data_IF_672958123518
#
_entry.id   IF_672958123518
#
_cell.length_a   1.000
_cell.length_b   1.000
_cell.length_c   1.000
_cell.angle_alpha   90.00
_cell.angle_beta   90.00
_cell.angle_gamma   90.00
#
_symmetry.space_group_name_H-M   'P 1'
#
loop_
_entity.id
_entity.type
_entity.pdbx_description
1 polymer ?
#
# COMPACT_ATOMS: atom_id res chain seq x y z
N UNK A 1 8.86 3.46 20.57
CA UNK A 1 8.71 2.83 21.54
C UNK A 1 8.12 1.48 21.20
N UNK A 2 8.05 0.42 22.24
CA UNK A 2 6.49 -0.27 22.06
C UNK A 2 5.40 -0.33 22.49
N UNK A 3 4.11 -0.97 22.71
CA UNK A 3 2.98 -0.33 23.02
C UNK A 3 2.02 -1.73 22.59
N UNK A 4 0.81 -2.19 23.40
CA UNK A 4 -0.10 -2.73 22.87
C UNK A 4 -1.57 -2.06 22.65
N UNK A 5 -1.76 -2.68 21.61
CA UNK A 5 -2.89 -1.89 20.62
C UNK A 5 -4.18 -3.14 20.48
N UNK A 6 -5.22 -2.12 19.70
CA UNK A 6 -6.15 -3.42 19.16
C UNK A 6 -5.52 -4.17 17.92
N UNK A 7 -6.08 -5.81 17.81
CA UNK A 7 -4.80 -6.78 17.62
C UNK A 7 -5.87 -6.42 15.70
N UNK A 8 -7.07 -6.18 15.68
CA UNK A 8 -8.29 -6.26 14.97
C UNK A 8 -7.84 -5.92 13.61
N UNK A 9 -7.15 -4.97 13.06
CA UNK A 9 -6.20 -4.45 11.82
C UNK A 9 -5.07 -5.29 11.32
N UNK A 10 -4.67 -5.82 12.48
CA UNK A 10 -3.45 -6.72 12.37
C UNK A 10 -3.65 -8.05 11.75
N UNK A 11 -4.61 -8.66 12.32
CA UNK A 11 -5.51 -9.96 12.37
C UNK A 11 -5.79 -10.24 10.99
N UNK A 12 -6.77 -9.20 10.81
CA UNK A 12 -7.16 -8.83 9.19
C UNK A 12 -6.01 -9.13 8.15
N UNK A 13 -5.09 -8.62 7.98
CA UNK A 13 -3.87 -8.53 7.84
C UNK A 13 -3.03 -9.27 7.57
N UNK A 14 -3.37 -10.13 8.79
CA UNK A 14 -3.08 -11.81 8.54
C UNK A 14 -3.53 -12.79 7.62
N UNK A 15 -4.95 -12.72 8.20
CA UNK A 15 -5.69 -13.12 7.35
C UNK A 15 -5.91 -12.61 5.70
N UNK A 16 -5.52 -11.93 5.16
CA UNK A 16 -5.58 -11.55 4.03
C UNK A 16 -3.83 -11.76 3.59
N UNK A 17 -3.05 -11.98 4.20
CA UNK A 17 -1.40 -12.28 3.77
C UNK A 17 -0.50 -12.74 4.54
N UNK A 18 -1.32 -13.56 5.44
CA UNK A 18 0.01 -14.05 6.45
C UNK A 18 0.27 -15.64 5.77
N UNK A 19 -0.37 -16.33 4.72
CA UNK A 19 -0.77 -17.46 4.33
C UNK A 19 -1.17 -18.53 5.17
N UNK A 20 -1.18 -19.88 4.98
CA UNK A 20 -1.80 -20.96 5.98
C UNK A 20 -0.72 -21.53 7.09
N UNK A 21 0.39 -21.25 7.07
CA UNK A 21 1.15 -21.29 8.04
C UNK A 21 1.09 -20.44 9.36
N UNK A 22 0.98 -19.47 8.98
CA UNK A 22 1.15 -17.91 9.68
C UNK A 22 -0.32 -17.99 10.50
N UNK A 23 -1.31 -18.04 9.75
CA UNK A 23 -3.00 -18.50 10.17
C UNK A 23 -3.04 -20.01 11.18
N UNK A 24 -2.36 -20.38 10.89
CA UNK A 24 -2.31 -22.09 11.81
C UNK A 24 -1.46 -22.10 12.98
N UNK A 25 -0.03 -21.32 12.91
CA UNK A 25 0.55 -20.70 14.33
C UNK A 25 -0.65 -19.79 15.13
N UNK A 26 -0.80 -18.42 14.60
CA UNK A 26 -2.18 -17.88 15.24
C UNK A 26 -2.79 -18.58 15.84
N UNK A 27 -3.59 -19.42 15.17
CA UNK A 27 -4.93 -20.41 15.66
C UNK A 27 -3.98 -21.51 17.19
N UNK A 28 -3.01 -21.64 16.97
CA UNK A 28 -2.36 -22.45 18.11
C UNK A 28 -1.91 -21.38 19.20
N UNK A 29 -2.04 -20.10 19.19
CA UNK A 29 -1.74 -19.55 20.12
C UNK A 29 -0.02 -18.97 20.00
N UNK A 30 0.80 -19.14 18.98
CA UNK A 30 2.25 -18.97 18.34
C UNK A 30 2.08 -17.78 18.20
N UNK A 31 3.23 -17.47 18.84
CA UNK A 31 3.89 -15.58 18.32
C UNK A 31 4.23 -15.68 16.43
N UNK A 32 3.22 -14.77 16.10
CA UNK A 32 3.45 -14.70 14.41
C UNK A 32 4.20 -13.02 14.52
N UNK A 33 4.66 -12.79 13.60
CA UNK A 33 6.03 -11.58 12.92
C UNK A 33 5.09 -10.88 12.00
N UNK A 34 4.16 -9.96 12.19
CA UNK A 34 4.30 -9.00 11.08
C UNK A 34 5.03 -7.79 11.26
N UNK A 35 5.84 -7.19 9.71
CA UNK A 35 6.85 -6.15 9.15
C UNK A 35 5.91 -5.35 8.26
N UNK A 36 6.05 -4.21 8.62
CA UNK A 36 4.92 -3.21 7.73
C UNK A 36 6.51 -2.11 6.95
N UNK A 37 6.00 -2.06 5.62
CA UNK A 37 7.52 -1.57 5.42
C UNK A 37 6.66 -0.45 4.60
N UNK A 38 7.54 1.04 5.45
CA UNK A 38 7.09 2.30 4.47
C UNK A 38 8.26 1.94 3.54
N UNK A 39 7.83 1.88 1.63
CA UNK A 39 9.29 2.50 1.25
C UNK A 39 9.51 3.80 0.81
N UNK A 40 11.26 3.59 0.91
CA UNK A 40 11.78 5.03 1.34
C UNK A 40 13.33 4.32 0.32
N UNK A 41 13.66 5.48 -0.27
CA UNK A 41 14.95 5.37 -1.00
C UNK A 41 16.23 4.77 0.64
N UNK A 42 17.27 4.00 -0.08
CA UNK A 42 18.19 3.84 0.86
C UNK A 42 19.11 5.37 1.73
N UNK A 43 18.96 5.95 0.47
CA UNK A 43 19.56 7.75 0.84
C UNK A 43 18.72 8.21 1.58
N UNK A 44 17.42 7.95 2.16
CA UNK A 44 16.57 9.06 3.04
C UNK A 44 17.37 9.63 4.39
N UNK A 45 17.78 8.90 5.24
CA UNK A 45 18.53 9.75 6.23
C UNK A 45 19.35 10.46 5.86
N UNK A 46 19.75 10.78 4.49
CA UNK A 46 20.66 12.26 4.18
C UNK A 46 19.83 13.64 4.43
N UNK A 47 18.13 13.03 4.00
CA UNK A 47 17.03 14.65 3.56
C UNK A 47 16.15 14.81 5.31
N UNK A 48 16.60 13.41 6.21
CA UNK A 48 15.77 13.76 7.39
C UNK A 48 16.40 14.33 8.79
N UNK A 49 15.96 15.66 8.80
CA UNK A 49 16.25 15.67 10.31
C UNK A 49 15.78 15.20 11.30
N UNK A 50 16.62 14.70 11.75
CA UNK A 50 16.55 13.55 13.14
C UNK A 50 15.04 13.89 13.86
N UNK A 51 14.02 12.99 13.78
CA UNK A 51 13.08 13.10 14.31
C UNK A 51 12.65 12.51 15.99
N UNK A 52 11.64 13.18 16.71
CA UNK A 52 11.43 11.74 17.88
C UNK A 52 11.47 11.03 17.76
N UNK A 53 11.23 10.44 16.71
CA UNK A 53 11.06 8.81 16.60
C UNK A 53 12.41 7.80 15.75
N UNK A 54 12.94 9.15 14.99
CA UNK A 54 14.06 8.72 14.07
C UNK A 54 14.89 9.23 14.86
N UNK A 55 16.23 9.22 15.12
CA UNK A 55 17.54 9.59 15.32
C UNK A 55 18.61 9.68 14.60
N UNK A 56 18.42 8.52 13.07
CA UNK A 56 19.25 8.18 12.53
C UNK A 56 19.42 9.91 11.48
N UNK A 57 20.45 9.49 10.77
CA UNK A 57 21.06 10.73 9.67
C UNK A 57 22.21 10.56 8.57
N UNK A 58 22.86 11.24 8.34
CA UNK A 58 23.82 11.05 7.26
C UNK A 58 23.93 9.21 6.39
N UNK A 59 22.80 9.25 6.22
CA UNK A 59 22.62 8.01 5.29
C UNK A 59 22.81 6.28 6.48
N UNK A 60 22.30 6.43 7.50
CA UNK A 60 22.35 5.47 8.60
C UNK A 60 21.12 4.53 8.53
N UNK A 61 20.04 4.86 7.71
CA UNK A 61 19.11 4.21 7.59
C UNK A 61 17.28 5.40 8.65
N UNK A 62 17.11 4.78 8.75
CA UNK A 62 15.57 5.72 8.93
C UNK A 62 14.75 4.27 9.68
N UNK A 63 14.05 4.59 11.47
CA UNK A 63 13.07 4.02 11.62
C UNK A 63 12.18 4.14 11.89
N UNK A 64 11.38 4.37 10.68
CA UNK A 64 10.01 4.60 10.09
C UNK A 64 8.93 3.27 10.04
N UNK A 65 9.65 2.06 9.68
CA UNK A 65 8.65 0.49 9.59
C UNK A 65 8.28 0.57 11.15
N UNK A 66 7.34 -0.50 11.06
CA UNK A 66 6.29 -0.85 12.24
C UNK A 66 6.78 -2.70 12.56
N UNK A 67 7.07 -3.05 13.14
CA UNK A 67 7.16 -4.69 13.81
C UNK A 67 5.81 -4.68 14.48
N UNK A 68 5.42 -5.93 14.09
CA UNK A 68 4.26 -6.41 15.43
C UNK A 68 4.28 -7.71 15.26
N UNK A 69 3.95 -8.56 16.84
CA UNK A 69 4.14 -9.58 17.30
C UNK A 69 2.41 -9.75 17.48
N UNK A 70 2.01 -10.74 17.10
CA UNK A 70 0.61 -10.95 16.98
C UNK A 70 0.50 -12.42 17.92
N UNK A 71 0.15 -12.43 18.95
CA UNK A 71 -0.54 -14.19 19.06
C UNK A 71 -2.21 -14.39 20.12
N UNK A 72 -2.43 -15.30 19.73
CA UNK A 72 -4.01 -15.60 20.46
C UNK A 72 -4.01 -16.01 21.82
N UNK A 73 -4.53 -15.00 22.86
CA UNK A 73 -4.73 -15.96 24.40
C UNK A 73 -5.24 -17.66 24.40
N UNK A 74 -5.12 -18.13 25.04
CA UNK A 74 -5.94 -19.31 26.05
C UNK A 74 -7.67 -18.58 25.54
N UNK A 75 -8.38 -17.50 26.36
CA UNK A 75 -9.29 -17.34 26.53
C UNK A 75 -9.86 -16.43 25.86
N UNK A 76 -9.84 -16.61 24.40
CA UNK A 76 -9.85 -16.42 22.95
C UNK A 76 -9.96 -14.97 22.42
N UNK A 77 -8.69 -13.66 23.24
CA UNK A 77 -8.34 -12.57 22.75
C UNK A 77 -7.35 -13.28 21.67
N UNK A 78 -7.13 -12.38 20.34
CA UNK A 78 -6.07 -11.89 19.71
C UNK A 78 -5.60 -10.76 20.46
N UNK A 79 -3.96 -10.65 20.77
CA UNK A 79 -3.63 -9.86 20.90
C UNK A 79 -2.22 -9.37 19.80
N UNK A 80 -2.14 -8.01 20.15
CA UNK A 80 -0.97 -7.30 19.11
C UNK A 80 -0.33 -6.44 20.43
N UNK A 81 1.36 -6.31 19.90
CA UNK A 81 2.37 -5.66 20.41
C UNK A 81 3.29 -5.42 19.33
N UNK A 82 3.02 -3.88 19.79
CA UNK A 82 3.88 -2.78 18.03
C UNK A 82 4.76 -2.29 18.27
N UNK A 83 6.31 -2.49 17.29
CA UNK A 83 7.29 -1.79 17.77
C UNK A 83 7.72 -1.00 16.21
N UNK A 84 7.16 0.48 16.91
CA UNK A 84 6.92 1.52 16.02
C UNK A 84 8.52 2.61 15.39
N UNK A 85 9.46 1.29 16.14
CA UNK A 85 10.99 2.10 15.79
C UNK A 85 11.45 0.90 14.70
N UNK A 86 11.53 0.30 13.83
CA UNK A 86 11.30 -0.65 13.21
C UNK A 86 12.24 -0.06 11.61
N UNK A 87 12.92 -1.10 11.19
CA UNK A 87 13.38 -0.94 9.63
C UNK A 87 13.32 -1.93 8.73
N UNK A 88 13.12 -1.93 7.89
CA UNK A 88 13.15 -3.39 6.38
C UNK A 88 14.31 -3.11 5.28
N UNK A 89 14.78 -1.39 5.36
CA UNK A 89 15.47 -1.31 4.07
C UNK A 89 16.95 -1.51 4.16
N UNK A 90 17.97 -1.41 3.61
CA UNK A 90 19.11 -1.36 3.62
C UNK A 90 20.10 0.41 3.63
N UNK A 91 21.17 0.66 4.00
CA UNK A 91 20.91 2.07 4.24
C UNK A 91 22.46 2.25 3.21
N UNK A 92 22.30 3.63 2.95
CA UNK A 92 23.39 4.15 2.26
C UNK A 92 24.87 3.67 2.61
N UNK A 93 25.21 3.44 3.92
CA UNK A 93 26.60 3.60 4.41
C UNK A 93 27.20 2.18 4.37
N UNK A 94 26.42 1.16 3.95
CA UNK A 94 27.02 -0.21 3.18
C UNK A 94 26.59 -0.21 1.52
N UNK A 95 26.15 0.65 0.52
CA UNK A 95 26.07 0.92 -0.56
C UNK A 95 26.95 1.16 -1.11
N UNK A 96 27.26 0.55 -2.04
CA UNK A 96 28.43 0.72 -3.21
C UNK A 96 28.18 2.33 -3.94
N UNK A 97 27.29 2.65 -4.52
CA UNK A 97 26.89 3.44 -5.32
C UNK A 97 26.81 4.28 -4.32
N UNK A 98 26.72 5.05 -2.88
CA UNK A 98 26.52 5.83 -1.86
C UNK A 98 27.88 6.32 -1.64
N UNK A 99 29.30 5.73 -2.00
CA UNK A 99 30.72 5.63 -1.69
C UNK A 99 30.89 7.37 -2.17
N UNK A 100 31.00 7.85 -1.32
CA UNK A 100 31.42 9.50 -1.82
C UNK A 100 30.38 10.18 -1.64
N UNK A 101 28.80 10.18 -1.37
CA UNK A 101 27.88 10.82 -1.88
C UNK A 101 26.95 10.92 -0.11
N UNK A 102 27.97 10.23 1.01
CA UNK A 102 27.41 10.49 1.90
C UNK A 102 28.34 10.83 3.29
N UNK A 103 28.36 11.29 4.22
CA UNK A 103 29.63 11.46 5.12
C UNK A 103 30.29 10.51 5.36
N UNK A 104 29.48 9.22 5.75
CA UNK A 104 30.00 8.10 6.16
C UNK A 104 30.22 6.86 5.72
N UNK A 105 30.84 6.22 4.92
CA UNK A 105 30.39 5.41 4.15
C UNK A 105 30.97 3.83 4.97
N UNK A 106 30.68 2.79 4.78
CA UNK A 106 31.31 1.52 5.48
C UNK A 106 32.01 0.90 4.40
N UNK A 107 32.33 -0.86 4.63
CA UNK A 107 32.57 -1.29 3.91
C UNK A 107 31.15 -1.62 3.30
N UNK A 108 31.19 -2.05 1.51
CA UNK A 108 30.19 -2.40 1.04
C UNK A 108 29.35 -3.52 1.41
N UNK A 109 28.52 -3.51 1.63
CA UNK A 109 27.81 -5.06 1.35
C UNK A 109 26.60 -5.30 0.23
N UNK A 110 26.17 -6.59 0.21
CA UNK A 110 25.52 -7.07 -1.08
C UNK A 110 26.44 -7.53 -1.87
N UNK A 111 25.70 -8.14 -3.10
CA UNK A 111 26.29 -9.22 -4.29
C UNK A 111 25.98 -8.31 -6.00
N UNK A 112 26.64 -8.69 -6.00
CA UNK A 112 27.06 -8.24 -7.62
C UNK A 112 26.60 -9.57 -8.30
N UNK A 113 25.19 -9.05 -9.00
CA UNK A 113 24.34 -9.78 -9.61
C UNK A 113 24.11 -9.36 -11.45
N UNK A 114 24.60 -8.64 -11.58
CA UNK A 114 25.03 -7.99 -13.17
C UNK A 114 25.73 -7.97 -13.70
N UNK A 115 27.02 -8.11 -12.85
CA UNK A 115 28.31 -8.61 -13.31
C UNK A 115 29.09 -7.52 -13.45
N UNK A 116 28.93 -6.05 -13.06
CA UNK A 116 29.01 -4.83 -13.22
C UNK A 116 29.92 -4.47 -12.23
N UNK A 117 31.05 -5.42 -11.60
CA UNK A 117 31.73 -5.58 -10.40
C UNK A 117 31.47 -4.13 -9.00
N UNK A 118 30.22 -3.74 -9.02
CA UNK A 118 29.59 -3.35 -8.13
C UNK A 118 28.58 -4.25 -6.75
N UNK A 119 28.68 -3.76 -6.04
CA UNK A 119 27.74 -4.66 -5.05
C UNK A 119 26.53 -4.14 -5.24
N UNK A 120 25.38 -5.06 -5.44
CA UNK A 120 23.66 -4.46 -5.49
C UNK A 120 23.25 -4.98 -3.60
N UNK A 121 22.76 -3.90 -3.87
CA UNK A 121 22.49 -3.51 -2.15
C UNK A 121 20.54 -4.27 -2.46
N UNK A 122 20.32 -5.17 -1.34
CA UNK A 122 19.34 -6.14 -1.27
C UNK A 122 18.33 -5.66 0.08
N UNK A 123 17.19 -6.38 0.17
CA UNK A 123 16.30 -6.76 0.94
C UNK A 123 15.26 -7.91 0.47
N UNK A 124 14.51 -7.97 1.93
CA UNK A 124 13.83 -8.63 1.93
C UNK A 124 12.57 -8.10 0.78
N UNK A 125 11.66 -8.93 -0.12
CA UNK A 125 10.17 -8.71 -1.09
C UNK A 125 9.27 -9.16 -0.19
N UNK A 126 8.15 -8.38 -0.07
CA UNK A 126 6.81 -9.07 0.45
C UNK A 126 6.85 -10.50 0.25
N UNK A 127 6.10 -10.68 1.62
CA UNK A 127 5.61 -12.32 1.32
C UNK A 127 5.86 -13.08 3.19
N UNK A 128 6.16 -14.04 3.39
CA UNK A 128 5.84 -14.92 4.13
C UNK A 128 7.58 -15.85 4.12
N UNK A 129 7.76 -15.44 5.27
CA UNK A 129 9.60 -16.06 5.61
C UNK A 129 9.11 -16.86 6.55
N UNK A 130 9.54 -17.94 7.00
CA UNK A 130 9.84 -18.68 8.41
C UNK A 130 10.84 -18.22 8.93
N UNK A 131 10.99 -17.74 10.17
CA UNK A 131 12.38 -17.45 10.81
C UNK A 131 12.65 -18.25 11.72
N UNK A 132 13.94 -18.41 12.39
CA UNK A 132 14.19 -18.87 13.69
C UNK A 132 15.34 -18.30 14.49
N UNK A 133 15.17 -18.99 15.58
CA UNK A 133 16.29 -18.13 16.51
C UNK A 133 17.73 -18.21 16.02
N UNK A 134 18.43 -17.09 16.11
CA UNK A 134 19.84 -17.60 16.24
C UNK A 134 20.94 -16.05 16.64
N UNK A 135 22.42 -16.65 16.69
CA UNK A 135 23.04 -15.14 17.26
C UNK A 135 23.79 -14.14 15.81
N UNK A 136 23.61 -13.23 16.18
CA UNK A 136 24.23 -12.31 15.44
C UNK A 136 25.17 -11.72 15.98
N UNK A 137 26.02 -11.21 16.07
CA UNK A 137 27.36 -9.95 16.58
C UNK A 137 26.81 -10.59 17.91
N UNK A 138 26.63 -11.65 18.08
CA UNK A 138 26.94 -11.90 20.00
C UNK A 138 25.49 -11.68 20.47
N UNK A 139 24.72 -11.59 19.84
CA UNK A 139 23.24 -11.18 20.39
C UNK A 139 22.52 -11.96 19.20
N UNK A 140 21.06 -12.42 20.22
CA UNK A 140 20.03 -13.25 20.00
C UNK A 140 19.05 -12.26 18.82
N UNK A 141 19.06 -13.01 17.28
CA UNK A 141 18.62 -12.67 16.46
C UNK A 141 17.26 -13.34 15.96
N UNK A 142 16.65 -13.02 14.87
CA UNK A 142 15.98 -14.20 14.13
C UNK A 142 16.63 -14.21 12.48
N UNK A 143 16.87 -15.47 11.67
CA UNK A 143 17.27 -16.13 10.86
C UNK A 143 16.51 -16.70 9.86
N UNK A 144 16.24 -16.53 8.21
CA UNK A 144 15.22 -17.30 7.81
C UNK A 144 15.99 -18.89 8.11
N UNK A 145 14.83 -19.81 8.04
CA UNK A 145 15.35 -21.20 8.27
C UNK A 145 15.87 -22.34 7.16
N UNK A 146 16.59 -22.90 7.11
CA UNK A 146 17.28 -23.62 5.92
C UNK A 146 16.03 -23.86 4.89
N UNK A 147 14.75 -24.50 5.82
CA UNK A 147 13.41 -24.64 4.96
C UNK A 147 12.82 -23.45 4.05
N UNK A 148 12.96 -22.36 4.56
CA UNK A 148 12.26 -21.65 4.06
C UNK A 148 13.77 -20.85 3.12
N UNK A 149 14.45 -20.90 2.74
CA UNK A 149 15.56 -21.14 1.70
C UNK A 149 15.36 -21.94 0.68
N UNK A 150 15.26 -22.87 1.01
CA UNK A 150 15.01 -24.10 0.43
C UNK A 150 13.94 -23.73 -0.69
N UNK A 151 12.49 -23.20 -0.20
CA UNK A 151 11.69 -22.81 -0.77
C UNK A 151 11.57 -21.29 -1.63
N UNK A 152 12.59 -20.11 -1.09
CA UNK A 152 12.48 -18.93 -1.09
C UNK A 152 12.49 -18.21 -2.15
N UNK A 153 11.94 -18.39 -3.39
CA UNK A 153 12.47 -18.23 -4.65
C UNK A 153 12.03 -16.76 -4.74
N UNK A 154 12.95 -15.81 -5.79
CA UNK A 154 12.37 -14.67 -6.02
C UNK A 154 11.97 -13.61 -4.32
N UNK A 155 12.59 -13.94 -2.99
CA UNK A 155 12.19 -13.46 -1.90
C UNK A 155 13.50 -12.04 -1.44
N UNK A 156 14.28 -11.62 -2.69
CA UNK A 156 15.20 -11.14 -2.38
C UNK A 156 15.00 -9.73 -3.52
N UNK A 157 14.92 -8.43 -3.17
CA UNK A 157 14.98 -7.50 -3.88
C UNK A 157 16.24 -7.24 -4.11
N UNK A 158 16.83 -6.45 -5.37
CA UNK A 158 18.02 -6.03 -5.78
C UNK A 158 17.85 -4.51 -6.08
N UNK A 159 18.56 -3.60 -5.61
CA UNK A 159 19.02 -2.15 -6.37
C UNK A 159 20.14 -2.40 -7.50
N UNK A 160 19.63 -2.63 -8.39
CA UNK A 160 21.18 -3.10 -9.50
C UNK A 160 21.61 -1.89 -10.46
N UNK A 161 20.87 -1.03 -10.40
CA UNK A 161 20.56 0.57 -11.14
C UNK A 161 21.45 1.60 -10.31
N UNK A 162 21.86 1.38 -8.30
CA UNK A 162 22.24 1.86 -7.68
C UNK A 162 21.89 3.25 -7.36
N UNK A 163 20.35 3.91 -7.28
CA UNK A 163 19.42 4.74 -7.32
C UNK A 163 19.23 4.56 -6.24
N UNK A 164 19.33 3.67 -4.89
CA UNK A 164 18.99 3.61 -3.99
C UNK A 164 17.38 3.37 -4.10
N UNK A 165 17.14 2.98 -4.81
CA UNK A 165 15.13 2.10 -4.70
C UNK A 165 15.09 0.79 -5.87
N UNK A 166 13.93 0.13 -5.21
CA UNK A 166 13.72 -1.02 -5.38
C UNK A 166 12.73 -0.71 -6.04
N UNK A 167 13.00 -1.16 -7.68
CA UNK A 167 11.91 -0.99 -8.22
C UNK A 167 11.64 -1.78 -9.54
N UNK A 168 10.77 -2.11 -10.62
CA UNK A 168 10.87 -2.56 -11.84
C UNK A 168 11.69 -2.12 -12.98
N UNK A 169 12.35 -1.13 -12.81
CA UNK A 169 13.51 -0.57 -13.24
C UNK A 169 14.91 -0.94 -13.31
N UNK A 170 15.39 -1.80 -12.40
CA UNK A 170 16.32 -2.84 -11.61
C UNK A 170 16.33 -3.73 -12.26
N UNK A 171 17.07 -4.21 -13.78
CA UNK A 171 17.69 -5.57 -13.86
C UNK A 171 17.71 -6.36 -13.15
N UNK A 172 17.43 -7.68 -12.88
CA UNK A 172 17.72 -8.73 -12.65
C UNK A 172 17.14 -9.03 -11.07
N UNK A 173 16.22 -7.85 -10.76
CA UNK A 173 15.97 -7.19 -9.33
C UNK A 173 15.74 -8.24 -8.26
N UNK A 174 15.23 -9.60 -9.10
CA UNK A 174 14.82 -10.66 -7.44
C UNK A 174 15.87 -11.73 -7.64
N UNK A 175 16.00 -11.85 -6.73
CA UNK A 175 16.79 -13.28 -5.86
C UNK A 175 16.34 -14.03 -5.32
N UNK A 176 16.98 -15.36 -5.29
CA UNK A 176 16.29 -16.52 -3.96
C UNK A 176 16.75 -15.88 -2.68
N UNK A 177 15.99 -16.21 -1.62
CA UNK A 177 16.13 -16.35 -0.68
C UNK A 177 17.20 -16.91 0.32
N UNK A 178 18.16 -15.86 0.52
CA UNK A 178 19.47 -16.52 1.70
C UNK A 178 19.58 -16.62 3.12
N UNK A 179 20.81 -16.74 3.93
CA UNK A 179 20.51 -16.71 5.35
C UNK A 179 21.00 -15.37 5.64
N UNK A 180 21.41 -14.42 5.26
CA UNK A 180 21.94 -13.08 5.21
C UNK A 180 20.98 -11.75 5.80
N UNK A 181 19.42 -12.70 5.58
CA UNK A 181 18.31 -11.25 5.88
C UNK A 181 18.12 -11.46 7.40
N UNK A 182 18.75 -11.04 8.79
CA UNK A 182 18.28 -11.14 9.71
C UNK A 182 17.04 -10.14 10.24
N UNK A 183 16.31 -10.64 11.04
CA UNK A 183 15.80 -9.58 12.61
C UNK A 183 16.73 -9.62 13.28
N UNK A 184 17.58 -8.28 13.38
CA UNK A 184 18.05 -8.05 14.91
C UNK A 184 17.61 -6.55 15.62
N UNK A 185 18.64 -6.23 16.54
CA UNK A 185 19.09 -5.02 17.07
C UNK A 185 19.57 -4.45 15.86
N UNK A 186 19.30 -2.94 15.86
CA UNK A 186 20.15 -1.39 15.34
C UNK A 186 20.68 -1.11 16.48
N UNK A 187 21.25 0.52 16.42
CA UNK A 187 21.68 1.67 17.36
C UNK A 187 20.85 2.40 17.33
N UNK A 188 20.79 3.59 18.11
CA UNK A 188 19.77 4.80 18.47
C UNK A 188 19.83 5.60 17.28
N UNK A 189 21.11 5.76 16.54
CA UNK A 189 21.13 6.50 15.11
C UNK A 189 21.64 6.21 14.45
N UNK A 190 21.56 4.39 14.00
CA UNK A 190 21.82 3.91 12.94
C UNK A 190 20.97 2.16 12.91
N UNK A 191 20.21 2.16 11.47
CA UNK A 191 19.86 0.90 11.81
C UNK A 191 20.43 -0.09 11.66
N UNK A 192 21.72 -0.31 11.41
CA UNK A 192 23.24 -0.86 11.19
C UNK A 192 22.90 -2.38 10.07
N UNK A 193 22.03 -1.71 9.06
CA UNK A 193 21.31 -2.61 8.37
C UNK A 193 22.02 -2.11 6.88
N UNK A 194 22.59 -3.87 6.09
CA UNK A 194 22.64 -3.80 4.59
C UNK A 194 21.57 -4.54 3.91
N UNK A 195 20.00 -4.50 4.67
CA UNK A 195 19.37 -5.86 4.11
C UNK A 195 18.49 -6.31 5.44
N UNK A 196 18.76 -6.69 6.36
CA UNK A 196 18.31 -6.97 7.45
C UNK A 196 17.29 -6.14 8.08
N UNK A 197 16.60 -6.72 8.99
CA UNK A 197 15.18 -6.38 9.91
C UNK A 197 16.13 -5.84 10.89
N UNK A 198 15.76 -4.50 11.45
CA UNK A 198 16.28 -3.78 12.42
C UNK A 198 15.04 -3.06 13.50
N UNK A 199 15.28 -3.54 14.51
CA UNK A 199 14.26 -3.07 15.86
C UNK A 199 15.21 -1.83 16.48
N UNK A 200 14.83 -0.75 16.77
CA UNK A 200 16.00 0.21 17.29
C UNK A 200 16.10 -0.28 19.09
N UNK A 201 17.25 -0.15 19.81
CA UNK A 201 17.95 -0.78 20.73
C UNK A 201 17.10 -0.73 21.52
N UNK A 202 16.43 0.22 22.05
CA UNK A 202 15.53 0.33 22.90
C UNK A 202 14.23 -0.43 22.87
N UNK A 203 14.04 -1.01 22.02
CA UNK A 203 13.00 -1.89 21.94
C UNK A 203 13.18 -2.80 21.69
N UNK A 204 14.00 -3.52 21.45
CA UNK A 204 14.87 -5.12 20.67
C UNK A 204 14.77 -5.65 22.12
N UNK A 205 15.05 -5.67 23.14
CA UNK A 205 14.43 -6.29 24.40
C UNK A 205 13.32 -6.90 24.99
N UNK A 206 12.67 -5.70 24.42
CA UNK A 206 10.68 -6.08 24.44
C UNK A 206 10.30 -6.96 23.63
N UNK A 207 10.83 -6.74 22.34
CA UNK A 207 10.95 -7.67 21.02
C UNK A 207 11.01 -9.13 21.00
N UNK A 208 12.36 -9.26 21.91
CA UNK A 208 12.71 -10.56 21.99
C UNK A 208 11.86 -11.13 23.27
N UNK A 209 11.48 -10.59 24.28
CA UNK A 209 10.62 -11.23 25.52
C UNK A 209 9.24 -11.14 24.71
N UNK A 210 8.53 -10.57 24.27
CA UNK A 210 7.24 -10.78 23.08
C UNK A 210 7.09 -11.99 22.19
N UNK A 211 8.35 -12.42 21.43
CA UNK A 211 8.55 -12.95 20.25
C UNK A 211 8.39 -14.36 21.47
N UNK A 212 9.19 -14.97 22.63
CA UNK A 212 9.35 -15.94 23.41
C UNK A 212 8.42 -15.97 24.08
N UNK A 213 7.46 -15.49 24.13
CA UNK A 213 6.15 -15.59 25.11
C UNK A 213 5.72 -16.84 25.04
N UNK A 214 5.98 -17.54 24.00
CA UNK A 214 5.43 -19.21 24.02
C UNK A 214 6.28 -20.59 24.26
N UNK A 215 6.40 -20.93 25.96
CA UNK A 215 6.82 -22.22 25.41
C UNK A 215 7.22 -22.64 24.51
N UNK A 216 8.13 -23.27 24.33
CA UNK A 216 8.89 -24.30 23.48
C UNK A 216 8.54 -23.55 21.77
N UNK A 217 8.05 -22.72 21.51
CA UNK A 217 8.00 -21.62 19.67
C UNK A 217 9.55 -21.65 19.78
N UNK A 218 10.48 -22.53 18.73
CA UNK A 218 11.38 -22.45 18.13
C UNK A 218 11.60 -21.46 16.36
N UNK A 219 10.59 -21.35 16.15
CA UNK A 219 9.94 -21.16 14.49
C UNK A 219 8.72 -19.75 14.43
N UNK A 220 9.23 -18.76 13.51
CA UNK A 220 7.96 -17.47 13.71
C UNK A 220 7.58 -17.84 11.76
N UNK A 221 6.17 -17.78 11.77
CA UNK A 221 6.16 -16.59 10.66
C UNK A 221 6.60 -14.91 10.61
N UNK A 222 7.12 -14.98 9.78
CA UNK A 222 7.34 -13.24 9.51
C UNK A 222 6.42 -12.96 8.13
N UNK A 223 5.17 -12.25 8.24
CA UNK A 223 4.82 -11.45 7.44
C UNK A 223 5.20 -10.25 7.01
N UNK A 224 5.79 -9.93 5.80
CA UNK A 224 6.39 -8.29 5.50
C UNK A 224 5.20 -7.85 4.43
N UNK A 225 4.85 -6.82 4.68
CA UNK A 225 4.05 -6.31 3.68
C UNK A 225 4.58 -4.93 2.88
N UNK A 226 4.66 -4.30 1.97
CA UNK A 226 4.68 -2.88 1.73
C UNK A 226 3.50 -2.15 2.04
N UNK A 227 3.22 -1.28 2.26
CA UNK A 227 2.12 0.02 2.90
C UNK A 227 2.27 1.31 2.94
N UNK A 228 1.53 2.31 2.50
CA UNK A 228 1.50 3.54 2.51
C UNK A 228 1.39 4.55 4.16
N UNK A 229 2.45 4.96 4.17
CA UNK A 229 2.53 5.90 5.55
C UNK A 229 0.99 6.20 6.15
N UNK A 230 0.03 6.42 5.66
CA UNK A 230 -1.12 6.71 6.49
C UNK A 230 -1.73 5.50 6.45
N UNK A 231 -1.10 4.19 6.02
CA UNK A 231 -2.24 3.18 6.28
C UNK A 231 -1.73 2.94 8.12
N UNK A 232 -0.41 2.70 8.57
CA UNK A 232 0.46 2.82 9.54
C UNK A 232 -0.21 4.26 10.82
N UNK A 233 -0.66 5.02 10.26
CA UNK A 233 -1.08 6.09 11.33
C UNK A 233 -2.88 5.85 11.75
N UNK A 234 -3.58 5.13 10.45
CA UNK A 234 -5.05 4.96 10.55
C UNK A 234 -5.12 3.50 11.79
N UNK A 235 -3.82 2.83 12.17
CA UNK A 235 -3.87 1.79 13.02
C UNK A 235 -3.84 2.50 14.24
N UNK A 236 -3.08 3.41 14.60
CA UNK A 236 -2.90 4.26 15.57
C UNK A 236 -3.88 4.78 15.90
N UNK A 237 -5.07 5.09 14.84
CA UNK A 237 -6.60 5.81 15.72
C UNK A 237 -7.31 4.90 16.49
N UNK A 238 -7.59 5.06 18.02
CA UNK A 238 -9.03 4.33 18.61
C UNK A 238 -9.63 4.32 18.20
N UNK A 239 -10.68 2.65 17.62
CA UNK A 239 -11.50 3.04 17.19
C UNK A 239 -12.92 4.21 17.16
N UNK A 240 -12.65 4.47 18.69
CA UNK A 240 -13.57 5.49 18.31
C UNK A 240 -13.37 6.80 17.55
N UNK A 241 -11.85 7.34 17.68
CA UNK A 241 -11.61 8.52 16.71
C UNK A 241 -11.44 8.44 15.58
N UNK A 242 -11.13 6.97 15.14
CA UNK A 242 -11.43 6.44 13.34
C UNK A 242 -12.81 6.53 12.90
N UNK A 243 -13.77 6.20 13.57
CA UNK A 243 -15.07 6.58 13.68
C UNK A 243 -15.63 7.42 13.23
N UNK A 244 -14.70 8.80 14.48
CA UNK A 244 -15.06 10.08 14.13
C UNK A 244 -15.19 11.17 13.23
N UNK A 245 -13.46 10.48 13.09
CA UNK A 245 -12.61 11.18 11.98
C UNK A 245 -13.22 10.95 10.48
N UNK A 246 -12.76 9.11 10.51
CA UNK A 246 -13.74 8.91 9.01
C UNK A 246 -15.02 9.48 8.81
N UNK A 247 -15.52 9.72 9.83
CA UNK A 247 -17.03 10.29 9.45
C UNK A 247 -17.34 12.05 9.30
N UNK A 248 -15.86 12.75 9.20
CA UNK A 248 -15.90 13.85 9.25
C UNK A 248 -15.59 14.41 8.16
N UNK A 249 -14.94 14.20 6.84
CA UNK A 249 -14.27 14.44 6.19
C UNK A 249 -14.42 13.32 4.42
N UNK A 250 -14.81 12.12 4.91
CA UNK A 250 -15.37 11.67 3.83
C UNK A 250 -16.81 11.82 3.37
N UNK A 251 -17.93 11.99 2.52
CA UNK A 251 -19.10 12.18 2.41
C UNK A 251 -18.82 10.98 2.20
N UNK A 252 -20.23 9.80 2.22
CA UNK A 252 -19.88 8.47 1.78
C UNK A 252 -20.85 8.56 0.75
N UNK A 253 -20.77 7.46 0.15
CA UNK A 253 -21.85 6.90 -1.16
C UNK A 253 -23.00 7.42 -1.36
N UNK A 254 -23.38 7.02 0.20
CA UNK A 254 -25.25 7.56 0.16
C UNK A 254 -25.55 9.04 0.37
N UNK A 255 -24.62 9.43 0.61
CA UNK A 255 -24.65 11.24 0.66
C UNK A 255 -24.54 11.79 -0.41
N UNK A 256 -25.71 13.08 -0.80
CA UNK A 256 -25.54 13.43 -2.10
C UNK A 256 -24.15 14.33 -2.64
N UNK A 257 -23.18 14.56 -1.81
CA UNK A 257 -22.13 15.63 -2.03
C UNK A 257 -20.87 14.41 -1.76
N UNK A 258 -21.23 12.91 -2.25
CA UNK A 258 -20.47 12.22 -3.01
C UNK A 258 -19.78 12.29 -4.71
N UNK A 259 -19.10 12.14 -5.15
CA UNK A 259 -18.96 12.40 -6.79
C UNK A 259 -19.47 11.55 -7.47
N UNK A 260 -19.72 9.85 -7.22
CA UNK A 260 -20.58 9.26 -7.57
C UNK A 260 -21.71 8.60 -6.88
N UNK A 261 -22.66 9.85 -5.83
CA UNK A 261 -23.34 9.29 -5.48
C UNK A 261 -24.92 9.49 -6.55
N UNK A 262 -25.12 9.92 -7.54
CA UNK A 262 -26.19 10.44 -8.36
C UNK A 262 -26.10 8.46 -9.21
N UNK A 263 -24.95 7.88 -9.36
CA UNK A 263 -24.53 6.91 -9.94
C UNK A 263 -24.67 5.98 -9.05
N UNK A 264 -24.82 5.29 -7.97
CA UNK A 264 -25.06 4.94 -7.16
C UNK A 264 -26.15 5.28 -6.30
N UNK A 265 -26.91 5.79 -6.57
CA UNK A 265 -28.40 6.19 -5.96
C UNK A 265 -29.68 5.68 -7.41
N UNK A 266 -28.77 5.80 -8.30
CA UNK A 266 -29.41 5.35 -9.93
C UNK A 266 -29.67 3.74 -9.67
N UNK A 267 -28.14 3.04 -9.13
CA UNK A 267 -28.34 1.75 -9.53
C UNK A 267 -29.11 1.19 -8.28
N UNK A 268 -28.93 1.71 -6.86
CA UNK A 268 -29.61 1.36 -5.51
C UNK A 268 -31.22 1.58 -6.35
N UNK A 269 -31.84 2.42 -6.30
CA UNK A 269 -33.05 2.36 -6.70
C UNK A 269 -33.78 0.98 -8.22
N UNK A 270 -32.91 1.06 -8.81
CA UNK A 270 -33.11 -0.27 -9.67
C UNK A 270 -32.96 -1.67 -9.10
N UNK A 271 -31.73 -1.99 -7.97
CA UNK A 271 -31.69 -3.08 -7.48
C UNK A 271 -32.92 -3.17 -6.34
N UNK A 272 -33.57 -2.19 -5.88
CA UNK A 272 -34.61 -2.02 -4.88
C UNK A 272 -35.68 -2.32 -5.66
N UNK A 273 -36.10 -1.95 -6.65
CA UNK A 273 -36.85 -2.23 -7.38
C UNK A 273 -37.00 -3.96 -8.07
N UNK A 274 -35.94 -4.48 -8.24
CA UNK A 274 -35.44 -6.08 -8.66
C UNK A 274 -36.24 -6.66 -7.36
N UNK A 275 -35.92 -6.06 -6.31
CA UNK A 275 -36.01 -7.13 -5.13
C UNK A 275 -37.52 -6.67 -4.66
N UNK A 276 -38.32 -5.25 -5.04
CA UNK A 276 -39.62 -5.43 -5.06
C UNK A 276 -40.13 -6.75 -6.20
N UNK A 277 -39.58 -6.72 -7.06
CA UNK A 277 -39.98 -7.92 -8.22
C UNK A 277 -40.11 -9.37 -7.47
N UNK A 278 -39.10 -9.25 -7.16
CA UNK A 278 -38.88 -10.84 -6.13
C UNK A 278 -39.47 -11.22 -5.19
N UNK A 279 -39.95 -10.33 -4.51
CA UNK A 279 -40.69 -10.47 -3.28
C UNK A 279 -39.97 -10.14 -1.80
N UNK A 280 -38.40 -9.33 -2.44
CA UNK A 280 -37.49 -9.18 -1.45
C UNK A 280 -37.92 -7.81 -0.66
N UNK A 281 -37.33 -7.55 0.93
CA UNK A 281 -37.36 -6.32 1.04
C UNK A 281 -35.85 -5.72 1.19
N UNK A 282 -35.63 -4.47 0.29
CA UNK A 282 -34.37 -4.08 0.39
C UNK A 282 -33.95 -3.89 2.16
N UNK A 283 -32.58 -4.14 1.76
CA UNK A 283 -31.58 -4.33 3.10
C UNK A 283 -29.92 -3.93 2.43
N UNK A 284 -29.06 -4.46 3.72
CA UNK A 284 -27.40 -4.36 3.58
C UNK A 284 -27.11 -4.65 2.40
N UNK A 285 -27.73 -5.67 2.09
CA UNK A 285 -27.23 -6.71 0.46
C UNK A 285 -27.54 -5.84 -0.71
N UNK A 286 -28.81 -5.75 -0.25
CA UNK A 286 -29.03 -4.30 -1.55
C UNK A 286 -27.96 -3.27 -1.50
N UNK A 287 -27.59 -2.84 -0.60
CA UNK A 287 -27.09 -1.38 -0.65
C UNK A 287 -25.33 -1.86 -1.17
N UNK A 288 -24.83 -3.00 -0.77
CA UNK A 288 -23.78 -3.79 -1.20
C UNK A 288 -23.45 -4.02 -2.37
N UNK A 289 -24.47 -4.74 -2.78
CA UNK A 289 -24.60 -4.92 -4.75
C UNK A 289 -24.60 -3.44 -5.51
N UNK A 290 -25.48 -2.62 -4.81
CA UNK A 290 -25.34 -1.50 -5.49
C UNK A 290 -24.05 -0.39 -5.71
N UNK A 291 -23.20 -1.00 -4.59
CA UNK A 291 -21.68 -0.12 -3.99
C UNK A 291 -20.62 -0.76 -5.17
N UNK A 292 -21.37 -2.23 -5.17
CA UNK A 292 -20.08 -2.86 -6.12
C UNK A 292 -20.43 -3.07 -7.56
N UNK A 293 -22.03 -2.93 -7.75
CA UNK A 293 -21.82 -2.52 -9.25
C UNK A 293 -21.46 -0.73 -9.75
N UNK A 294 -21.87 0.47 -8.33
CA UNK A 294 -21.24 1.24 -9.07
C UNK A 294 -19.67 1.14 -9.73
N UNK A 295 -18.33 0.65 -8.33
CA UNK A 295 -17.43 0.30 -8.70
C UNK A 295 -16.99 -0.16 -10.33
N UNK A 296 -17.83 -0.92 -10.65
CA UNK A 296 -17.68 -2.01 -11.52
C UNK A 296 -17.97 -0.82 -13.12
N UNK A 297 -18.80 -0.10 -13.01
CA UNK A 297 -19.84 1.15 -13.82
C UNK A 297 -18.27 2.22 -14.13
N UNK A 298 -17.83 2.76 -12.99
CA UNK A 298 -16.35 3.10 -13.35
C UNK A 298 -15.25 2.76 -13.30
N UNK A 299 -15.16 1.77 -13.51
CA UNK A 299 -14.26 0.43 -14.07
C UNK A 299 -14.13 0.68 -16.17
N UNK A 300 -15.80 0.75 -15.98
CA UNK A 300 -16.28 0.21 -17.80
C UNK A 300 -16.71 1.00 -18.20
N UNK A 301 -16.68 2.29 -18.05
CA UNK A 301 -16.73 3.76 -18.28
C UNK A 301 -18.24 3.98 -18.79
N UNK A 302 -19.09 2.89 -17.66
CA UNK A 302 -20.53 3.63 -17.44
C UNK A 302 -21.01 4.55 -16.40
N UNK A 303 -21.47 5.49 -17.08
CA UNK A 303 -21.79 6.65 -16.52
C UNK A 303 -22.97 6.55 -16.18
N UNK A 304 -23.99 6.46 -17.06
CA UNK A 304 -25.31 6.47 -16.56
C UNK A 304 -25.79 5.19 -15.90
N UNK A 305 -26.61 4.63 -15.68
CA UNK A 305 -27.17 3.04 -15.10
C UNK A 305 -28.85 3.29 -15.99
N UNK A 306 -28.74 2.78 -16.83
CA UNK A 306 -30.48 2.85 -17.45
C UNK A 306 -30.70 1.49 -17.38
N UNK A 307 -30.08 0.76 -17.96
CA UNK A 307 -30.55 -0.66 -17.53
C UNK A 307 -29.45 -1.30 -16.19
N UNK A 308 -30.88 -2.34 -15.40
CA UNK A 308 -30.32 -3.29 -14.53
C UNK A 308 -31.13 -4.46 -14.78
N UNK A 309 -30.46 -5.74 -14.70
CA UNK A 309 -31.02 -6.82 -14.56
C UNK A 309 -29.75 -8.06 -13.90
N UNK A 310 -30.32 -9.22 -13.99
CA UNK A 310 -29.85 -10.01 -13.63
C UNK A 310 -29.82 -11.33 -14.96
N UNK A 311 -28.88 -12.53 -15.01
CA UNK A 311 -28.93 -13.41 -15.92
C UNK A 311 -29.83 -14.68 -15.19
N UNK A 312 -30.06 -15.57 -15.87
CA UNK A 312 -31.52 -16.50 -15.59
C UNK A 312 -31.33 -16.81 -14.55
N UNK A 313 -29.36 -17.53 -14.19
CA UNK A 313 -29.53 -17.93 -12.79
C UNK A 313 -29.28 -17.09 -11.93
N UNK A 314 -29.59 -15.70 -11.99
CA UNK A 314 -29.29 -14.98 -10.74
C UNK A 314 -27.94 -14.33 -10.19
N UNK A 315 -27.12 -15.16 -10.79
CA UNK A 315 -25.53 -15.56 -10.05
C UNK A 315 -24.58 -13.99 -10.83
N UNK A 316 -25.29 -13.42 -11.43
CA UNK A 316 -24.66 -12.61 -11.90
C UNK A 316 -25.70 -11.08 -12.59
N UNK A 317 -24.92 -9.33 -11.94
CA UNK A 317 -26.14 -8.73 -12.26
C UNK A 317 -24.93 -7.58 -13.14
N UNK A 318 -25.78 -6.93 -13.92
CA UNK A 318 -25.32 -6.26 -14.72
C UNK A 318 -26.29 -4.35 -14.99
N UNK A 319 -25.32 -3.92 -15.43
CA UNK A 319 -25.63 -2.32 -15.57
C UNK A 319 -25.35 -2.49 -16.87
N UNK A 320 -26.46 -1.31 -17.31
CA UNK A 320 -25.92 -0.72 -18.99
C UNK A 320 -26.37 0.15 -18.88
N UNK A 321 -25.54 1.67 -20.09
CA UNK A 321 -25.44 2.54 -20.18
C UNK A 321 -26.78 3.69 -21.30
N UNK A 322 -27.66 2.36 -21.66
CA UNK A 322 -28.19 2.83 -22.74
C UNK A 322 -30.25 2.03 -22.53
N UNK A 323 -30.99 2.74 -23.37
CA UNK A 323 -32.21 1.66 -23.87
C UNK A 323 -32.30 1.28 -24.90
N UNK A 324 -33.46 0.24 -25.01
CA UNK A 324 -32.57 -0.56 -26.30
C UNK A 324 -32.65 0.18 -27.73
N UNK A 325 -31.70 0.14 -28.34
CA UNK A 325 -31.54 0.60 -29.71
C UNK A 325 -30.26 1.14 -30.00
N UNK A 326 -29.25 1.49 -29.56
CA UNK A 326 -27.74 2.04 -29.40
C UNK A 326 -26.61 1.28 -29.94
N UNK A 327 -26.10 1.59 -30.68
CA UNK A 327 -24.97 0.84 -31.15
C UNK A 327 -23.30 1.18 -30.08
N UNK A 328 -23.33 1.68 -29.22
CA UNK A 328 -22.59 2.09 -27.74
C UNK A 328 -22.25 1.11 -26.45
N UNK A 329 -22.43 0.24 -26.05
CA UNK A 329 -22.95 -0.04 -24.96
C UNK A 329 -21.93 -0.12 -24.46
N UNK A 330 -21.59 0.45 -22.77
CA UNK A 330 -20.99 0.55 -22.24
C UNK A 330 -21.83 -0.66 -21.38
N UNK A 331 -21.17 -1.35 -20.65
CA UNK A 331 -21.97 -2.46 -19.51
C UNK A 331 -21.02 -3.07 -18.29
N UNK A 332 -21.54 -2.67 -17.66
CA UNK A 332 -20.91 -3.30 -16.44
C UNK A 332 -21.85 -4.83 -15.33
N UNK A 333 -20.71 -5.52 -15.38
CA UNK A 333 -21.49 -6.68 -14.65
C UNK A 333 -20.57 -7.22 -12.91
N UNK A 334 -21.34 -7.37 -12.01
CA UNK A 334 -20.56 -8.39 -10.67
C UNK A 334 -21.04 -9.87 -10.77
N UNK A 335 -20.30 -10.76 -9.47
CA UNK A 335 -21.24 -11.60 -9.28
C UNK A 335 -21.50 -11.63 -8.03
N UNK A 336 -22.69 -12.02 -7.84
CA UNK A 336 -23.84 -11.34 -7.07
C UNK A 336 -23.56 -11.47 -5.88
N UNK A 337 -22.49 -13.34 -5.42
CA UNK A 337 -22.69 -13.60 -3.57
C UNK A 337 -21.30 -13.12 -3.40
N UNK A 338 -20.29 -12.64 -4.03
CA UNK A 338 -19.53 -11.56 -3.63
C UNK A 338 -19.72 -10.32 -3.74
N UNK A 339 -20.76 -9.80 -4.17
CA UNK A 339 -21.04 -8.44 -4.43
C UNK A 339 -22.12 -7.73 -2.93
N UNK A 340 -23.22 -8.65 -2.69
CA UNK A 340 -23.50 -8.49 -1.68
C UNK A 340 -23.47 -8.93 -0.05
N UNK A 341 -21.96 -9.77 -0.14
CA UNK A 341 -20.77 -10.22 0.78
C UNK A 341 -20.20 -9.41 0.94
N UNK A 342 -19.76 -7.57 -0.12
CA UNK A 342 -18.73 -6.64 0.37
C UNK A 342 -19.44 -5.81 0.75
N UNK A 343 -18.72 -5.25 2.36
CA UNK A 343 -19.58 -4.12 2.70
C UNK A 343 -19.29 -2.52 2.05
N UNK A 344 -20.26 -1.77 1.88
CA UNK A 344 -20.32 -0.40 1.54
C UNK A 344 -19.31 0.33 1.78
N UNK A 345 -18.65 0.22 2.33
CA UNK A 345 -17.68 1.19 2.80
C UNK A 345 -16.02 0.56 1.90
N UNK A 346 -16.03 -0.72 1.71
CA UNK A 346 -14.96 -1.22 0.86
C UNK A 346 -15.13 -0.61 -0.94
N UNK A 347 -16.85 -0.66 -1.49
CA UNK A 347 -16.57 -0.34 -2.44
C UNK A 347 -16.42 1.74 -2.90
N UNK A 348 -16.91 2.59 -1.40
CA UNK A 348 -16.56 3.61 -1.09
C UNK A 348 -14.47 3.82 -1.49
N UNK A 349 -13.51 2.88 -0.76
CA UNK A 349 -12.42 3.15 -0.96
C UNK A 349 -12.02 2.31 -1.70
N UNK A 350 -12.94 0.98 -2.95
CA UNK A 350 -12.16 1.39 -4.42
C UNK A 350 -12.45 2.03 -5.18
N UNK A 351 -13.77 2.69 -5.09
CA UNK A 351 -14.14 4.36 -5.93
C UNK A 351 -13.08 5.29 -5.81
N UNK A 352 -12.32 5.52 -4.26
CA UNK A 352 -11.66 6.59 -4.27
C UNK A 352 -10.55 6.23 -4.71
N UNK A 353 -9.65 4.83 -4.60
CA UNK A 353 -8.68 4.41 -5.56
C UNK A 353 -8.79 5.16 -7.25
N UNK A 354 -10.27 5.05 -7.79
CA UNK A 354 -9.96 4.64 -9.67
C UNK A 354 -9.76 6.22 -9.53
N UNK A 355 -10.61 7.11 -8.89
CA UNK A 355 -10.66 8.76 -8.82
C UNK A 355 -8.88 9.27 -8.88
N UNK A 356 -8.11 8.63 -8.27
CA UNK A 356 -6.48 9.23 -8.00
C UNK A 356 -5.53 8.44 -8.95
N UNK A 357 -6.44 7.35 -10.17
CA UNK A 357 -5.85 6.65 -10.82
C UNK A 357 -5.40 7.47 -12.69
N UNK A 358 -6.88 8.48 -12.36
CA UNK A 358 -6.86 9.15 -13.90
C UNK A 358 -6.01 10.73 -13.63
N UNK A 359 -5.09 10.78 -15.08
CA UNK A 359 -4.57 12.07 -14.59
C UNK A 359 -5.36 12.87 -15.07
N UNK A 360 -5.33 13.99 -14.09
CA UNK A 360 -5.56 15.22 -14.09
C UNK A 360 -5.41 15.94 -15.04
N UNK A 361 -6.42 15.34 -16.75
CA UNK A 361 -6.52 16.40 -17.12
C UNK A 361 -7.96 17.32 -17.45
N UNK A 362 -7.49 18.77 -17.21
CA UNK A 362 -9.10 19.89 -17.30
C UNK A 362 -9.08 20.88 -15.94
N UNK A 363 -7.88 21.37 -15.40
CA UNK A 363 -7.66 22.33 -14.83
C UNK A 363 -7.01 23.36 -15.84
N UNK A 364 -6.29 23.53 -17.07
CA UNK A 364 -5.66 24.57 -17.84
C UNK A 364 -6.64 24.74 -19.38
N UNK A 365 -8.03 25.25 -18.57
CA UNK A 365 -8.90 25.83 -19.88
C UNK A 365 -9.52 27.30 -19.39
N UNK A 366 -9.98 27.88 -18.34
CA UNK A 366 -10.29 29.19 -17.72
C UNK A 366 -9.77 30.00 -17.36
N UNK A 367 -8.22 30.52 -17.91
CA UNK A 367 -7.88 31.43 -17.34
C UNK A 367 -6.90 31.93 -18.63
N UNK A 368 -7.04 32.13 -19.69
CA UNK A 368 -6.97 33.09 -20.92
C UNK A 368 -8.14 34.38 -20.87
N UNK A 369 -8.04 35.11 -20.48
CA UNK A 369 -8.62 36.34 -20.59
C UNK A 369 -8.12 37.40 -21.95
N UNK A 370 -8.39 37.07 -23.13
CA UNK A 370 -8.53 37.41 -24.29
C UNK A 370 -7.90 39.05 -23.78
N UNK A 371 -6.88 40.06 -23.89
CA UNK A 371 -6.59 40.93 -24.35
C UNK A 371 -7.36 41.60 -25.26
N UNK A 372 -8.14 42.45 -25.31
CA UNK A 372 -8.92 43.22 -26.27
C UNK A 372 -8.56 43.95 -27.66
N UNK A 373 -8.61 43.67 -28.63
CA UNK A 373 -7.80 44.39 -29.83
C UNK A 373 -8.00 46.11 -30.04
N UNK A 374 -7.03 46.54 -29.52
CA UNK A 374 -7.23 48.43 -29.62
C UNK A 374 -7.32 48.41 -31.36
N UNK A 375 -8.70 49.07 -31.04
CA UNK A 375 -8.89 49.67 -32.61
C UNK A 375 -8.10 50.96 -32.94
N UNK A 376 -7.43 50.94 -33.69
CA UNK A 376 -6.82 52.17 -34.59
C UNK A 376 -7.48 52.60 -35.51
N UNK A 377 -8.38 53.44 -35.69
CA UNK A 377 -9.06 54.24 -36.61
C UNK A 377 -8.89 55.67 -36.89
N UNK A 378 -8.03 56.20 -38.30
CA UNK A 378 -8.31 57.53 -38.64
C UNK A 378 -6.98 57.49 -39.61
N UNK A 379 -6.63 57.56 -40.48
CA UNK A 379 -6.86 58.36 -41.56
C UNK A 379 -6.09 58.65 -42.72
N UNK A 380 -5.67 58.43 -43.75
CA UNK A 380 -6.76 59.21 -45.01
C UNK A 380 -5.67 58.51 -46.48
N UNK A 381 -6.43 58.77 -47.59
CA UNK A 381 -6.03 58.03 -48.99
C UNK A 381 -5.22 58.56 -49.58
N UNK A 382 -4.48 58.41 -50.91
CA UNK A 382 -4.67 58.39 -51.51
C UNK A 382 -3.31 57.35 -52.91
N UNK A 383 -3.98 57.15 -53.70
CA UNK A 383 -3.66 56.92 -55.06
C UNK A 383 -2.27 56.31 -55.92
N UNK A 384 -1.99 55.47 -56.70
CA UNK A 384 -0.28 55.06 -57.43
C UNK A 384 0.07 55.57 -58.14
N UNK A 385 1.34 55.45 -58.46
CA UNK A 385 2.59 55.57 -59.58
C UNK A 385 3.42 55.12 -59.70
N UNK A 386 3.67 53.35 -60.30
CA UNK A 386 4.03 54.03 -61.71
C UNK A 386 5.66 53.85 -61.96
N UNK A 387 6.22 52.95 -62.03
CA UNK A 387 7.43 52.31 -63.20
C UNK A 387 8.53 53.13 -62.90
N UNK A 388 9.58 52.01 -63.40
CA UNK A 388 10.84 52.46 -64.13
C UNK A 388 12.33 52.88 -63.68
N UNK A 389 13.20 51.51 -63.45
CA UNK A 389 14.43 52.24 -64.04
C UNK A 389 15.62 52.61 -63.52
N UNK A 390 16.70 52.27 -62.46
CA UNK A 390 17.69 52.18 -63.38
C UNK A 390 18.84 50.88 -62.87
#
# INVERSE_FOLDING_TARGET
MSREVDATPYAELLEAKGGADAKAALARGERVILGFRVENSTYAALDNPATRRDESRDGTGIYNDRMVVLWKEKRGGVRARVFDRANTEPTAQYDAHAAGRIPRSRRSQGVDVNGDRIKDAGRLSDGVIEMGMDIYQGAPALRPTVAAVAGGRGRIQRDTNGDGRFSEGDPLRLADLDRSFLIHRGSRGNTDSAGCQTIHRDDYPEFLRTVGGMAGQKRWQYVLVTVEPDVLRDFDRTPERSRMDANKDRVGLQEPAHPDHALYSSILGKVHAEDGRRGRVPDACSDNLAGSLTVACRKNGVERAEGFFFNEAGTRAFVVDAAAGTSTRNWASVDVAQAVGQPLHRSEAMLAALQMDQPQAIVHRHNQVDPAPQLQVSGQASVPALAATR
#
